data_IF_340922172069
#
_entry.id   IF_340922172069
#
_cell.length_a   1.000
_cell.length_b   1.000
_cell.length_c   1.000
_cell.angle_alpha   90.00
_cell.angle_beta   90.00
_cell.angle_gamma   90.00
#
_symmetry.space_group_name_H-M   'P 1'
#
loop_
_entity.id
_entity.type
_entity.pdbx_description
1 polymer ?
#
# COMPACT_ATOMS: atom_id res chain seq x y z
N UNK A 1 -5.64 -20.50 11.65
CA UNK A 1 -5.41 -20.12 9.81
C UNK A 1 -3.50 -19.11 10.18
N UNK A 2 -2.91 -19.25 9.36
CA UNK A 2 -1.78 -18.64 9.33
C UNK A 2 -1.64 -17.60 9.07
N UNK A 3 -1.68 -16.20 9.50
CA UNK A 3 -1.63 -15.39 8.96
C UNK A 3 -0.87 -14.54 7.59
N UNK A 4 -1.82 -14.16 6.68
CA UNK A 4 -1.19 -14.26 5.19
C UNK A 4 0.14 -12.73 5.68
N UNK A 5 1.16 -13.24 5.27
CA UNK A 5 2.84 -12.30 5.52
C UNK A 5 3.07 -12.00 4.22
N UNK A 6 4.22 -11.12 4.48
CA UNK A 6 4.60 -10.29 3.50
C UNK A 6 4.99 -11.40 2.01
N UNK A 7 5.48 -12.89 2.66
CA UNK A 7 6.49 -13.43 1.66
C UNK A 7 5.30 -14.28 0.99
N UNK A 8 4.00 -14.20 1.21
CA UNK A 8 3.21 -14.67 0.29
C UNK A 8 2.68 -14.23 -1.05
N UNK A 9 2.85 -12.39 -0.82
CA UNK A 9 2.85 -11.63 -1.98
C UNK A 9 4.21 -11.99 -2.62
N UNK A 10 5.04 -11.78 -2.31
CA UNK A 10 6.55 -11.81 -2.73
C UNK A 10 6.71 -13.46 -4.04
N UNK A 11 5.87 -14.45 -3.28
CA UNK A 11 5.77 -15.30 -4.22
C UNK A 11 5.27 -15.09 -6.11
N UNK A 12 4.27 -13.54 -5.92
CA UNK A 12 4.53 -13.69 -7.13
C UNK A 12 5.29 -12.75 -7.99
N UNK A 13 5.89 -12.63 -9.18
CA UNK A 13 6.43 -11.50 -9.76
C UNK A 13 5.63 -11.43 -10.87
N UNK A 14 5.83 -9.17 -11.39
CA UNK A 14 4.95 -9.28 -12.01
C UNK A 14 6.74 -9.20 -13.87
N UNK A 15 6.35 -9.07 -14.71
CA UNK A 15 6.67 -9.90 -15.79
C UNK A 15 6.25 -8.17 -16.47
N UNK A 16 7.17 -7.09 -16.73
CA UNK A 16 7.01 -6.00 -17.46
C UNK A 16 6.86 -6.30 -19.11
N UNK A 17 7.63 -7.04 -19.27
CA UNK A 17 7.65 -7.69 -21.02
C UNK A 17 6.43 -8.21 -21.49
N UNK A 18 6.19 -9.24 -20.62
CA UNK A 18 4.88 -9.98 -21.02
C UNK A 18 3.44 -9.53 -20.55
N UNK A 19 3.54 -8.03 -19.67
CA UNK A 19 2.33 -7.56 -18.87
C UNK A 19 1.65 -8.55 -18.22
N UNK A 20 2.32 -9.65 -17.48
CA UNK A 20 2.00 -10.38 -17.04
C UNK A 20 2.46 -11.11 -15.54
N UNK A 21 1.53 -11.09 -14.22
CA UNK A 21 2.14 -11.88 -13.23
C UNK A 21 2.25 -13.12 -13.34
N UNK A 22 3.69 -13.70 -12.83
CA UNK A 22 3.93 -15.21 -12.56
C UNK A 22 4.28 -15.58 -11.16
N UNK A 23 3.36 -16.93 -10.35
CA UNK A 23 4.08 -17.44 -9.80
C UNK A 23 5.39 -18.19 -9.77
N UNK A 24 6.48 -17.71 -8.64
CA UNK A 24 7.52 -18.07 -8.54
C UNK A 24 8.04 -19.65 -8.20
N UNK A 25 6.76 -20.03 -7.76
CA UNK A 25 7.05 -21.79 -7.26
C UNK A 25 6.65 -22.62 -8.35
N UNK A 26 5.92 -22.04 -9.16
CA UNK A 26 5.69 -22.96 -10.07
C UNK A 26 6.07 -22.32 -11.55
N UNK A 27 5.83 -21.56 -12.14
CA UNK A 27 6.22 -20.51 -13.55
C UNK A 27 5.14 -20.64 -14.25
N UNK A 28 4.14 -20.57 -13.40
CA UNK A 28 2.78 -20.45 -14.39
C UNK A 28 2.23 -18.93 -14.19
N UNK A 29 1.72 -18.43 -14.98
CA UNK A 29 0.86 -17.17 -15.37
C UNK A 29 -0.35 -17.08 -14.21
N UNK A 30 -0.52 -15.88 -13.58
CA UNK A 30 -1.18 -15.66 -12.39
C UNK A 30 -2.14 -14.41 -13.34
N UNK A 31 -3.61 -14.33 -12.71
CA UNK A 31 -4.44 -13.31 -13.38
C UNK A 31 -3.75 -12.38 -11.88
N UNK A 32 -4.09 -10.84 -12.44
CA UNK A 32 -3.91 -10.00 -12.02
C UNK A 32 -4.85 -9.45 -10.89
N UNK A 33 -6.10 -9.94 -10.79
CA UNK A 33 -6.70 -10.24 -9.62
C UNK A 33 -6.36 -11.00 -8.30
N UNK A 34 -6.13 -12.28 -8.85
CA UNK A 34 -5.50 -13.14 -7.82
C UNK A 34 -4.59 -12.15 -6.82
N UNK A 35 -3.36 -11.73 -7.38
CA UNK A 35 -2.46 -10.79 -7.15
C UNK A 35 -2.86 -9.88 -6.52
N UNK A 36 -3.69 -9.34 -6.98
CA UNK A 36 -4.08 -7.79 -6.16
C UNK A 36 -5.04 -8.43 -4.89
N UNK A 37 -5.99 -9.64 -5.14
CA UNK A 37 -6.57 -9.98 -3.81
C UNK A 37 -5.50 -10.13 -2.67
N UNK A 38 -4.25 -11.28 -3.17
CA UNK A 38 -3.31 -11.56 -1.68
C UNK A 38 -2.48 -10.34 -1.15
N UNK A 39 -2.56 -9.24 -2.46
CA UNK A 39 -2.30 -7.97 -1.71
C UNK A 39 -3.06 -7.36 -0.49
N UNK A 40 -4.18 -7.59 -1.12
CA UNK A 40 -5.15 -7.47 -0.15
C UNK A 40 -5.68 -7.47 1.31
N UNK A 41 -5.42 -9.01 0.59
CA UNK A 41 -5.60 -10.25 1.95
C UNK A 41 -3.99 -9.96 3.08
N UNK A 42 -2.87 -9.04 2.61
CA UNK A 42 -1.88 -8.72 3.37
C UNK A 42 -1.74 -7.25 4.52
N UNK A 43 -3.01 -6.01 3.34
CA UNK A 43 -3.17 -5.22 4.25
C UNK A 43 -4.07 -5.36 5.25
N UNK A 44 -5.29 -5.84 4.81
CA UNK A 44 -6.18 -6.37 6.02
C UNK A 44 -5.65 -7.04 7.22
N UNK A 45 -4.95 -7.99 6.90
CA UNK A 45 -4.00 -8.80 8.01
C UNK A 45 -3.32 -7.55 9.14
N UNK A 46 -2.57 -6.75 8.07
CA UNK A 46 -2.31 -5.61 8.50
C UNK A 46 -2.58 -4.69 10.00
N UNK A 47 -4.24 -4.23 8.80
CA UNK A 47 -4.64 -3.46 9.26
C UNK A 47 -5.44 -3.84 10.62
N UNK A 48 -5.79 -5.14 11.15
CA UNK A 48 -6.51 -5.64 12.10
C UNK A 48 -5.14 -5.93 13.01
N UNK A 49 -4.07 -6.11 12.82
CA UNK A 49 -2.73 -5.80 13.64
C UNK A 49 -2.37 -4.00 14.48
N UNK A 50 -2.63 -3.57 13.38
CA UNK A 50 -2.87 -2.11 13.76
C UNK A 50 -4.21 -1.56 14.79
N UNK A 51 -5.06 -2.04 14.71
CA UNK A 51 -6.64 -2.01 15.01
C UNK A 51 -5.76 -2.54 16.55
N UNK A 52 -5.64 -3.51 16.66
CA UNK A 52 -5.65 -4.39 17.91
C UNK A 52 -4.12 -3.54 18.64
N UNK A 53 -3.42 -3.00 18.10
CA UNK A 53 -2.54 -2.19 19.04
C UNK A 53 -3.39 -0.32 19.21
N UNK A 54 -3.99 -0.48 18.36
CA UNK A 54 -4.92 1.02 18.67
C UNK A 54 -6.22 0.59 20.14
N UNK A 55 -6.36 -0.45 19.90
CA UNK A 55 -7.34 -0.96 21.22
C UNK A 55 -6.39 -0.98 22.61
N UNK A 56 -5.25 -1.41 22.48
CA UNK A 56 -4.56 -2.16 23.60
C UNK A 56 -3.91 -0.53 24.20
N UNK A 57 -3.88 0.39 23.54
CA UNK A 57 -3.72 1.72 23.36
C UNK A 57 -4.15 2.56 23.81
N UNK A 58 -5.90 2.57 23.42
CA UNK A 58 -6.88 2.92 23.71
C UNK A 58 -7.78 2.00 25.70
N UNK A 59 -7.31 1.37 25.74
CA UNK A 59 -7.08 -0.10 26.87
C UNK A 59 -6.50 0.74 27.87
N UNK A 60 -5.48 1.71 27.58
CA UNK A 60 -4.26 1.80 28.63
C UNK A 60 -3.17 0.29 28.81
N UNK A 61 -3.48 -0.81 28.15
CA UNK A 61 -2.58 -1.61 27.97
C UNK A 61 -1.40 -1.82 27.75
N UNK A 62 -0.90 -0.59 26.87
CA UNK A 62 0.61 -0.12 26.33
C UNK A 62 0.39 1.44 26.78
N UNK A 63 1.66 1.90 26.78
CA UNK A 63 1.95 3.17 26.63
C UNK A 63 1.98 3.72 25.38
N UNK A 64 1.88 5.27 25.30
CA UNK A 64 1.80 5.82 23.44
C UNK A 64 3.66 5.54 23.11
N UNK A 65 4.28 5.45 23.70
CA UNK A 65 5.69 5.16 23.03
C UNK A 65 5.99 3.86 22.55
N UNK A 66 5.58 2.50 23.22
CA UNK A 66 5.62 1.53 22.71
C UNK A 66 4.15 1.16 21.57
N UNK A 67 3.63 2.29 21.50
CA UNK A 67 2.02 1.61 20.55
C UNK A 67 2.90 2.62 18.93
N UNK A 68 3.58 3.89 19.37
CA UNK A 68 4.03 4.60 18.55
C UNK A 68 5.38 3.60 17.92
N UNK A 69 6.27 3.07 18.67
CA UNK A 69 7.37 1.82 18.12
C UNK A 69 6.95 0.73 17.02
N UNK A 70 5.57 0.25 17.87
CA UNK A 70 5.31 -0.80 17.28
C UNK A 70 4.74 -1.03 15.89
N UNK A 71 3.89 0.34 16.11
CA UNK A 71 2.89 1.27 14.49
C UNK A 71 3.65 1.27 13.86
N UNK A 72 5.27 2.07 13.89
CA UNK A 72 5.91 2.15 12.97
C UNK A 72 6.73 0.99 12.64
N UNK A 73 6.98 0.04 13.03
CA UNK A 73 7.49 -1.30 12.66
C UNK A 73 6.56 -2.15 12.05
N UNK A 74 5.20 -1.82 12.25
CA UNK A 74 4.13 -2.72 11.49
C UNK A 74 4.08 -1.78 9.75
N UNK A 75 4.32 -0.58 9.84
CA UNK A 75 4.03 0.25 8.85
C UNK A 75 5.38 0.33 8.02
N UNK A 76 6.67 0.02 8.35
CA UNK A 76 7.80 -0.32 7.83
C UNK A 76 7.67 -1.79 7.16
N UNK A 77 7.28 -3.02 7.67
CA UNK A 77 7.25 -4.51 7.51
C UNK A 77 5.79 -4.25 6.25
N UNK A 78 4.92 -3.48 6.56
CA UNK A 78 3.89 -3.53 5.33
C UNK A 78 4.58 -2.67 3.76
N UNK A 79 4.60 -1.83 4.29
CA UNK A 79 5.49 -0.72 3.05
C UNK A 79 6.80 -1.69 1.93
N UNK A 80 7.53 -2.64 3.09
CA UNK A 80 8.65 -3.04 1.89
C UNK A 80 7.92 -4.27 1.57
N UNK A 81 6.87 -4.52 2.21
CA UNK A 81 6.34 -6.09 1.69
C UNK A 81 5.55 -5.65 0.15
N UNK A 82 4.72 -4.59 0.45
CA UNK A 82 4.17 -4.34 -0.86
C UNK A 82 5.29 -3.89 -1.86
N UNK A 83 6.28 -2.90 -1.90
CA UNK A 83 7.68 -3.06 -2.55
C UNK A 83 8.35 -4.22 -3.54
N UNK A 84 8.53 -4.89 -2.65
CA UNK A 84 8.87 -6.46 -2.67
C UNK A 84 7.87 -7.00 -3.81
N UNK A 85 6.38 -7.25 -2.96
CA UNK A 85 5.77 -7.79 -3.82
C UNK A 85 5.44 -7.62 -5.38
N UNK A 86 5.19 -5.83 -5.61
CA UNK A 86 5.18 -4.97 -6.71
C UNK A 86 6.29 -5.43 -7.64
N UNK A 87 7.71 -6.04 -7.46
CA UNK A 87 8.91 -5.64 -7.95
C UNK A 87 8.93 -7.28 -8.38
N UNK A 88 7.97 -8.08 -7.70
CA UNK A 88 8.42 -9.43 -7.60
C UNK A 88 9.77 -10.04 -6.69
N UNK A 89 9.89 -9.45 -6.00
CA UNK A 89 10.92 -10.13 -4.20
C UNK A 89 12.36 -8.92 -4.39
N UNK A 90 12.94 -9.93 -3.67
CA UNK A 90 14.36 -8.78 -3.18
C UNK A 90 14.96 -8.75 -4.82
N UNK A 91 15.28 -10.01 -4.76
CA UNK A 91 16.62 -10.10 -6.00
C UNK A 91 15.86 -8.90 -7.84
N UNK A 92 14.42 -8.71 -7.39
CA UNK A 92 14.04 -8.08 -8.53
C UNK A 92 13.63 -6.16 -8.25
N UNK A 93 14.66 -6.04 -6.89
CA UNK A 93 14.53 -5.03 -6.92
C UNK A 93 14.89 -3.82 -6.89
N UNK A 94 15.04 -2.81 -7.32
CA UNK A 94 16.34 -2.01 -7.50
C UNK A 94 16.88 -0.86 -6.64
N UNK A 95 17.96 -0.57 -7.19
CA UNK A 95 18.32 0.20 -5.70
C UNK A 95 17.60 1.47 -5.78
N UNK A 96 16.80 2.13 -7.14
CA UNK A 96 15.97 3.20 -6.86
C UNK A 96 14.78 2.57 -6.29
N UNK A 97 14.29 1.85 -6.25
CA UNK A 97 12.95 1.22 -5.42
C UNK A 97 13.05 1.30 -4.03
N UNK A 98 14.29 0.62 -4.00
CA UNK A 98 14.68 0.92 -2.09
C UNK A 98 14.60 2.17 -1.83
N UNK A 99 15.13 3.14 -2.25
CA UNK A 99 15.31 4.47 -2.03
C UNK A 99 13.86 5.24 -2.46
N UNK A 100 13.18 4.84 -3.32
CA UNK A 100 11.51 4.86 -3.26
C UNK A 100 11.02 5.18 -2.07
N UNK A 101 10.84 3.36 -1.67
CA UNK A 101 10.52 2.92 -0.23
C UNK A 101 10.67 3.22 0.83
N UNK A 102 12.03 3.67 0.97
CA UNK A 102 12.74 4.38 2.18
C UNK A 102 11.95 5.72 2.18
N UNK A 103 11.52 6.76 1.22
CA UNK A 103 11.01 8.02 0.97
C UNK A 103 9.57 7.85 1.42
N UNK A 104 8.66 6.82 1.06
CA UNK A 104 7.72 6.41 1.55
C UNK A 104 7.34 6.06 3.20
N UNK A 105 8.04 4.94 3.74
CA UNK A 105 8.26 4.62 5.25
C UNK A 105 8.60 6.15 5.74
N UNK A 106 9.29 6.93 5.24
CA UNK A 106 10.28 8.69 6.08
C UNK A 106 8.86 9.33 6.08
N UNK A 107 7.80 8.72 5.02
CA UNK A 107 6.47 9.64 5.12
C UNK A 107 5.52 9.64 6.06
N UNK A 108 5.37 8.30 6.48
CA UNK A 108 4.34 7.24 6.61
C UNK A 108 4.98 7.50 8.82
N UNK A 109 6.00 7.87 8.85
CA UNK A 109 6.77 8.19 10.07
C UNK A 109 6.16 9.79 10.43
N UNK A 110 6.48 10.66 9.55
CA UNK A 110 6.14 12.14 9.76
C UNK A 110 4.84 12.14 10.39
N UNK A 111 3.99 11.32 9.64
CA UNK A 111 2.47 11.27 9.79
C UNK A 111 2.13 10.35 11.07
N UNK A 112 2.85 9.60 11.59
CA UNK A 112 2.49 8.81 12.86
C UNK A 112 3.05 9.41 13.95
N UNK A 113 4.43 10.21 13.96
CA UNK A 113 5.11 11.32 14.99
C UNK A 113 3.69 12.59 15.12
N UNK A 114 3.01 12.68 13.58
CA UNK A 114 2.42 13.73 14.00
C UNK A 114 1.02 13.28 15.04
N UNK A 115 0.48 11.89 14.69
CA UNK A 115 -0.55 11.50 15.55
C UNK A 115 -0.32 11.15 16.21
N UNK A 116 1.00 10.72 17.18
CA UNK A 116 1.05 10.38 18.23
C UNK A 116 1.47 11.55 19.32
N UNK A 117 1.84 12.84 18.75
CA UNK A 117 1.61 14.33 19.46
C UNK A 117 -0.08 15.01 19.49
N UNK A 118 -0.75 14.61 18.80
CA UNK A 118 -2.41 14.79 18.74
C UNK A 118 -2.46 13.85 19.81
N UNK A 119 -2.37 12.42 20.07
CA UNK A 119 -2.63 11.77 21.05
C UNK A 119 -1.93 12.35 22.79
N UNK A 120 -1.12 13.06 22.59
CA UNK A 120 -0.16 13.36 23.68
C UNK A 120 -1.22 14.72 23.97
N UNK A 121 -1.20 15.47 23.46
CA UNK A 121 -1.68 17.01 23.41
C UNK A 121 -3.36 16.57 23.66
N UNK A 122 -3.88 15.52 24.07
CA UNK A 122 -5.38 15.29 24.13
C UNK A 122 -6.07 15.58 22.58
N UNK A 123 -5.75 16.50 21.48
CA UNK A 123 -6.55 16.79 20.42
C UNK A 123 -6.78 15.42 19.66
N UNK A 124 -6.47 14.25 19.90
CA UNK A 124 -6.70 13.01 19.61
C UNK A 124 -6.78 12.02 20.84
N UNK A 125 -8.32 11.89 20.92
CA UNK A 125 -9.65 11.02 22.04
C UNK A 125 -8.75 9.81 21.85
N UNK A 126 -8.47 8.87 23.11
CA UNK A 126 -8.60 7.52 23.13
C UNK A 126 -9.50 6.58 23.60
N UNK A 127 -10.47 6.88 21.57
CA UNK A 127 -11.82 6.43 21.58
C UNK A 127 -11.43 5.14 20.37
N UNK A 128 -12.62 5.24 19.87
CA UNK A 128 -12.99 4.28 18.46
C UNK A 128 -12.39 5.48 17.00
N UNK A 129 -12.35 6.67 17.32
CA UNK A 129 -12.00 7.23 16.27
C UNK A 129 -10.84 7.32 16.07
N UNK A 130 -9.90 7.22 17.30
CA UNK A 130 -8.12 6.66 17.34
C UNK A 130 -8.26 5.35 16.48
N UNK A 131 -8.82 4.32 16.86
CA UNK A 131 -8.57 2.96 16.12
C UNK A 131 -9.06 3.01 14.24
N UNK A 132 -10.13 3.97 14.22
CA UNK A 132 -10.25 4.22 13.05
C UNK A 132 -9.11 4.60 12.33
N UNK A 133 -8.67 6.01 12.46
CA UNK A 133 -7.62 6.71 12.12
C UNK A 133 -6.12 5.26 11.96
N UNK A 134 -5.97 4.54 12.97
CA UNK A 134 -4.94 4.24 12.99
C UNK A 134 -4.99 3.04 12.03
N UNK A 135 -6.01 2.39 11.42
CA UNK A 135 -6.25 1.48 10.45
C UNK A 135 -5.54 2.33 8.97
N UNK A 136 -6.36 3.82 9.00
CA UNK A 136 -6.11 4.39 7.85
C UNK A 136 -4.89 4.32 7.26
N UNK A 137 -3.73 4.40 8.11
CA UNK A 137 -2.10 4.14 7.51
C UNK A 137 -1.73 3.01 6.90
N UNK A 138 -2.15 1.46 7.77
CA UNK A 138 -2.44 0.36 6.59
C UNK A 138 -2.57 0.38 5.36
N UNK A 139 -4.02 1.25 5.00
CA UNK A 139 -4.50 1.39 3.36
C UNK A 139 -3.58 2.04 2.75
N UNK A 140 -2.39 2.73 3.21
CA UNK A 140 -1.31 3.54 2.20
C UNK A 140 -0.65 2.46 1.70
N UNK A 141 -0.65 1.19 1.59
CA UNK A 141 -0.21 0.12 1.48
C UNK A 141 -0.18 -0.33 -0.06
N UNK A 142 -1.87 -0.06 -0.48
CA UNK A 142 -1.93 -0.35 -1.48
C UNK A 142 -1.34 0.97 -2.69
N UNK A 143 -1.36 1.95 -2.24
CA UNK A 143 -0.70 3.19 -3.32
C UNK A 143 1.14 2.85 -3.34
N UNK A 144 0.91 2.17 -2.69
CA UNK A 144 2.63 1.74 -2.55
C UNK A 144 2.84 0.59 -3.47
N UNK A 145 2.50 -0.04 -3.53
CA UNK A 145 1.94 -1.43 -4.43
C UNK A 145 1.99 -0.87 -5.51
N UNK A 146 1.15 -0.04 -6.10
CA UNK A 146 0.56 0.05 -7.38
C UNK A 146 1.50 1.18 -8.12
N UNK A 147 1.99 1.63 -7.64
CA UNK A 147 3.24 2.71 -7.64
C UNK A 147 4.64 2.27 -8.26
N UNK A 148 4.67 1.37 -7.48
CA UNK A 148 5.90 0.43 -7.79
C UNK A 148 5.51 -0.29 -8.70
N UNK A 149 4.60 -0.55 -9.06
CA UNK A 149 3.97 -1.10 -10.53
C UNK A 149 4.28 -0.72 -11.60
N UNK A 150 3.34 0.55 -11.40
CA UNK A 150 3.81 1.40 -12.14
C UNK A 150 5.51 2.41 -13.03
N UNK A 151 6.18 2.37 -11.95
CA UNK A 151 7.83 2.78 -11.80
C UNK A 151 8.55 1.31 -12.72
N UNK A 152 8.14 0.04 -12.14
CA UNK A 152 8.84 -1.26 -13.06
C UNK A 152 8.07 -1.10 -14.33
N UNK A 153 7.26 -0.69 -14.81
CA UNK A 153 6.28 -0.82 -16.26
C UNK A 153 6.65 0.53 -17.12
N UNK A 154 6.89 1.57 -16.02
CA UNK A 154 8.11 2.34 -16.98
C UNK A 154 9.50 2.35 -17.30
N UNK A 155 10.43 1.62 -16.55
CA UNK A 155 11.40 1.28 -16.73
C UNK A 155 11.04 0.07 -17.86
N UNK A 156 10.47 -0.92 -17.74
CA UNK A 156 10.29 -1.29 -18.77
C UNK A 156 9.76 -0.75 -20.48
N UNK A 157 9.78 0.07 -20.56
CA UNK A 157 9.26 0.98 -21.37
C UNK A 157 8.07 1.01 -22.29
N UNK A 158 6.86 1.56 -20.91
CA UNK A 158 5.51 1.78 -20.89
C UNK A 158 5.78 3.32 -20.98
N UNK A 159 4.95 4.11 -21.94
CA UNK A 159 5.17 5.53 -22.55
C UNK A 159 3.01 5.91 -22.04
N UNK A 160 2.75 4.83 -21.45
CA UNK A 160 1.17 5.32 -21.36
C UNK A 160 0.65 4.59 -19.98
N UNK A 161 -0.41 5.99 -19.42
CA UNK A 161 -0.78 4.67 -18.28
C UNK A 161 -2.74 4.76 -18.59
N UNK A 162 -3.30 4.26 -17.42
CA UNK A 162 -4.70 4.45 -17.50
C UNK A 162 -5.26 4.35 -16.11
N UNK A 163 -6.38 5.24 -15.45
CA UNK A 163 -6.73 4.68 -14.32
C UNK A 163 -7.93 3.03 -14.24
N UNK A 164 -7.69 2.52 -13.88
CA UNK A 164 -9.07 1.72 -13.84
C UNK A 164 -9.66 1.72 -12.76
N UNK A 165 -11.11 1.35 -12.61
CA UNK A 165 -12.08 1.90 -11.39
C UNK A 165 -12.05 0.63 -10.72
N UNK A 166 -12.35 0.32 -9.72
CA UNK A 166 -12.03 -0.90 -8.77
C UNK A 166 -13.42 -1.25 -8.51
N UNK A 167 -13.85 -2.16 -7.48
CA UNK A 167 -15.27 -2.70 -6.57
C UNK A 167 -15.62 -1.89 -5.87
N UNK A 168 -16.33 -0.72 -5.83
CA UNK A 168 -16.20 0.16 -4.95
C UNK A 168 -16.66 1.46 -4.98
N UNK A 169 -17.22 2.24 -4.25
CA UNK A 169 -18.11 3.43 -4.27
C UNK A 169 -16.92 4.87 -4.45
N UNK A 170 -16.61 5.43 -5.54
CA UNK A 170 -15.52 6.01 -6.10
C UNK A 170 -15.90 7.60 -5.77
N UNK A 171 -14.96 7.85 -5.44
CA UNK A 171 -14.50 9.39 -5.28
C UNK A 171 -14.11 10.18 -6.49
N UNK A 172 -15.13 12.06 -6.52
CA UNK A 172 -14.90 12.31 -8.00
C UNK A 172 -13.20 12.31 -8.90
N UNK A 173 -12.42 12.44 -7.68
CA UNK A 173 -11.23 12.42 -8.14
C UNK A 173 -11.10 11.27 -8.91
N UNK A 174 -11.72 9.89 -8.56
CA UNK A 174 -11.28 8.83 -9.00
C UNK A 174 -11.52 8.34 -10.56
N UNK A 175 -13.56 8.96 -10.65
CA UNK A 175 -14.06 9.15 -11.68
C UNK A 175 -13.58 9.88 -12.66
N UNK A 176 -12.90 10.82 -12.15
CA UNK A 176 -12.20 12.40 -13.80
C UNK A 176 -10.59 11.74 -13.96
N UNK A 177 -10.24 10.32 -13.34
CA UNK A 177 -9.08 9.91 -13.90
C UNK A 177 -9.46 9.16 -14.63
N UNK A 178 -9.97 7.87 -14.58
CA UNK A 178 -10.66 7.01 -15.17
C UNK A 178 -11.11 7.53 -16.43
N UNK A 179 -11.76 8.70 -16.31
CA UNK A 179 -12.74 9.75 -17.83
C UNK A 179 -11.66 9.76 -18.84
N UNK A 180 -10.32 10.07 -18.22
CA UNK A 180 -9.36 10.45 -19.28
C UNK A 180 -9.08 9.55 -20.14
N UNK A 181 -9.10 7.99 -20.16
CA UNK A 181 -8.53 6.72 -20.29
C UNK A 181 -7.19 6.62 -20.54
N UNK A 182 -6.43 6.30 -22.10
CA UNK A 182 -4.97 6.15 -22.02
C UNK A 182 -4.51 7.64 -22.11
N UNK A 183 -3.27 8.21 -21.19
CA UNK A 183 -2.64 9.28 -21.00
C UNK A 183 -0.96 8.89 -20.64
N UNK A 184 -0.36 9.74 -21.53
CA UNK A 184 0.75 9.59 -20.57
C UNK A 184 1.70 9.47 -19.86
N UNK A 185 2.30 8.46 -19.61
CA UNK A 185 3.09 8.06 -18.25
C UNK A 185 2.89 9.40 -16.89
N UNK A 186 2.58 8.96 -16.05
CA UNK A 186 3.18 9.81 -14.83
C UNK A 186 2.06 10.81 -15.09
N UNK A 187 1.66 11.27 -15.64
CA UNK A 187 0.29 12.52 -16.25
C UNK A 187 -1.01 12.30 -15.11
N UNK A 188 -1.10 10.92 -14.68
CA UNK A 188 -2.57 10.55 -13.99
C UNK A 188 -2.39 10.80 -12.63
N UNK A 189 -2.85 11.15 -11.81
CA UNK A 189 -2.84 11.64 -10.15
C UNK A 189 -2.54 10.18 -9.66
N UNK A 190 -1.52 9.75 -8.93
CA UNK A 190 -1.51 8.25 -8.31
C UNK A 190 -2.37 7.62 -7.53
N UNK A 191 -2.23 6.38 -7.29
CA UNK A 191 -3.18 6.17 -6.14
C UNK A 191 -2.73 6.41 -4.59
N UNK A 192 -3.60 6.78 -4.05
CA UNK A 192 -2.92 7.27 -2.53
C UNK A 192 -2.73 8.94 -2.24
N UNK A 193 -2.78 9.07 -3.40
CA UNK A 193 -2.75 10.74 -3.74
C UNK A 193 -4.22 11.85 -4.27
N UNK A 194 -5.10 10.69 -5.02
CA UNK A 194 -6.67 11.42 -5.17
C UNK A 194 -7.65 11.58 -3.87
N UNK A 195 -8.49 12.10 -3.96
CA UNK A 195 -9.13 12.54 -2.44
C UNK A 195 -9.80 11.57 -1.78
N UNK A 196 -9.85 10.46 -2.21
CA UNK A 196 -10.06 8.92 -1.00
C UNK A 196 -8.92 8.99 -0.76
N UNK A 197 -7.51 9.42 -0.76
CA UNK A 197 -6.23 9.03 -0.43
C UNK A 197 -5.91 7.23 -0.03
N UNK A 198 -5.97 7.10 1.09
CA UNK A 198 -5.67 5.31 1.45
C UNK A 198 -6.77 4.40 1.31
N UNK A 199 -7.67 5.08 1.04
CA UNK A 199 -8.85 4.67 0.83
C UNK A 199 -9.20 4.30 -1.06
N UNK A 200 -8.26 4.26 -1.83
CA UNK A 200 -8.47 4.49 -2.77
C UNK A 200 -8.19 2.89 -3.80
N UNK A 201 -9.46 2.55 -4.29
CA UNK A 201 -9.92 0.83 -4.89
C UNK A 201 -9.86 0.70 -6.10
N UNK A 202 -8.82 1.46 -6.80
CA UNK A 202 -8.60 1.68 -8.15
C UNK A 202 -7.49 1.29 -8.44
N UNK A 203 -6.78 1.11 -9.73
CA UNK A 203 -5.78 0.56 -10.03
C UNK A 203 -5.61 1.14 -11.53
N UNK A 204 -4.19 0.69 -11.32
CA UNK A 204 -3.63 1.48 -12.73
C UNK A 204 -3.19 0.36 -13.79
N UNK A 205 -3.39 0.54 -15.08
CA UNK A 205 -2.94 -0.22 -16.40
C UNK A 205 -1.32 0.81 -17.04
N UNK A 206 -0.78 0.43 -17.80
CA UNK A 206 0.62 0.68 -18.22
C UNK A 206 0.58 0.18 -19.56
N UNK A 207 1.04 0.68 -20.34
CA UNK A 207 1.28 -0.13 -21.73
C UNK A 207 2.49 0.55 -22.65
#
# INVERSE_FOLDING_TARGET
MARPDATQVARYGYDPRSRRYRDRGSGQYVAGRDVRAAVDAVIDAQSASMRQLAQRLVNGEIALADWQVQSAALLKSLHVAMGLAANGGLAATSASDLGYLANKIKEQYKYLNRFAQEIRSGVQKLDGTLISRAEMYTQAGRGVYENVVGRAAEDAGATEERSVLGPADHCSSCVSQAAKGWQPINSLIPIGQRKCLANCRCTMEQR
#
